data_IF_935918293022
#
_entry.id   IF_935918293022
#
_cell.length_a   1.000
_cell.length_b   1.000
_cell.length_c   1.000
_cell.angle_alpha   90.00
_cell.angle_beta   90.00
_cell.angle_gamma   90.00
#
_symmetry.space_group_name_H-M   'P 1'
#
loop_
_entity.id
_entity.type
_entity.pdbx_description
1 polymer ?
#
# COMPACT_ATOMS: atom_id res chain seq x y z
N UNK A 1 -26.23 -18.83 9.00
CA UNK A 1 -25.78 -17.31 8.98
C UNK A 1 -25.13 -17.47 7.43
N UNK A 2 -25.52 -16.38 6.80
CA UNK A 2 -25.10 -15.85 5.25
C UNK A 2 -23.64 -15.81 5.65
N UNK A 3 -22.77 -16.32 5.08
CA UNK A 3 -21.42 -16.88 4.72
C UNK A 3 -21.43 -15.30 3.71
N UNK A 4 -20.88 -14.16 4.28
CA UNK A 4 -20.71 -13.07 3.24
C UNK A 4 -19.54 -13.18 2.32
N UNK A 5 -19.25 -13.19 1.23
CA UNK A 5 -18.43 -12.99 -0.07
C UNK A 5 -17.45 -12.02 -0.04
N UNK A 6 -16.14 -12.22 -0.09
CA UNK A 6 -15.16 -11.04 -0.27
C UNK A 6 -14.95 -11.35 -1.51
N UNK A 7 -15.29 -9.87 -2.68
CA UNK A 7 -15.18 -9.86 -3.74
C UNK A 7 -13.17 -9.61 -4.24
N UNK A 8 -13.59 -10.52 -5.44
CA UNK A 8 -12.12 -10.79 -5.99
C UNK A 8 -11.83 -9.64 -6.51
N UNK A 9 -11.14 -8.17 -6.58
CA UNK A 9 -11.21 -7.31 -7.57
C UNK A 9 -10.24 -7.72 -8.55
N UNK A 10 -10.41 -7.20 -10.11
CA UNK A 10 -9.13 -7.14 -11.13
C UNK A 10 -7.88 -7.13 -10.85
N UNK A 11 -7.68 -5.35 -9.93
CA UNK A 11 -6.48 -5.44 -9.26
C UNK A 11 -5.95 -6.13 -8.24
N UNK A 12 -6.43 -7.27 -7.20
CA UNK A 12 -5.94 -8.29 -6.47
C UNK A 12 -5.58 -9.38 -7.62
N UNK A 13 -6.38 -9.28 -8.26
CA UNK A 13 -6.05 -11.07 -9.40
C UNK A 13 -4.63 -10.43 -9.97
N UNK A 14 -4.51 -9.09 -10.59
CA UNK A 14 -3.68 -8.69 -10.84
C UNK A 14 -1.98 -8.48 -10.11
N UNK A 15 -2.29 -8.25 -8.93
CA UNK A 15 -1.33 -8.24 -7.81
C UNK A 15 -0.99 -9.27 -7.78
N UNK A 16 -2.10 -10.47 -7.57
CA UNK A 16 -1.45 -12.05 -7.27
C UNK A 16 -0.52 -12.57 -8.04
N UNK A 17 -0.53 -12.40 -9.34
CA UNK A 17 0.10 -12.69 -10.44
C UNK A 17 1.64 -12.11 -10.39
N UNK A 18 1.91 -11.03 -9.73
CA UNK A 18 2.89 -10.42 -9.57
C UNK A 18 3.60 -11.26 -7.65
N UNK A 19 2.97 -11.72 -6.77
CA UNK A 19 3.15 -11.64 -5.64
C UNK A 19 3.91 -13.06 -6.18
N UNK A 20 3.24 -14.01 -7.05
CA UNK A 20 3.90 -15.50 -7.22
C UNK A 20 5.74 -15.30 -7.73
N UNK A 21 6.44 -15.07 -6.60
CA UNK A 21 7.90 -15.11 -7.75
C UNK A 21 8.55 -16.36 -8.31
N UNK A 22 7.43 -17.53 -8.28
CA UNK A 22 7.82 -18.73 -9.14
C UNK A 22 7.34 -18.37 -10.61
N UNK A 23 6.00 -17.29 -10.76
CA UNK A 23 5.58 -17.19 -11.78
C UNK A 23 6.15 -15.71 -12.36
N UNK A 24 6.05 -14.28 -11.87
CA UNK A 24 6.99 -13.61 -12.57
C UNK A 24 8.53 -13.55 -11.97
N UNK A 25 9.16 -13.92 -12.41
CA UNK A 25 10.81 -13.15 -12.33
C UNK A 25 10.79 -11.83 -12.43
N UNK A 26 11.98 -11.08 -12.23
CA UNK A 26 12.45 -9.88 -12.64
C UNK A 26 12.52 -9.46 -13.61
N UNK A 27 12.67 -9.72 -15.14
CA UNK A 27 12.22 -9.93 -16.49
C UNK A 27 11.14 -9.35 -16.86
N UNK A 28 10.01 -10.41 -15.88
CA UNK A 28 8.89 -10.31 -16.35
C UNK A 28 7.73 -9.27 -15.79
N UNK A 29 8.73 -9.04 -14.62
CA UNK A 29 7.67 -7.22 -13.77
C UNK A 29 8.72 -6.09 -14.77
N UNK A 30 9.52 -6.23 -15.25
CA UNK A 30 10.18 -5.24 -15.93
C UNK A 30 9.37 -5.37 -17.08
N UNK A 31 9.46 -6.17 -17.72
CA UNK A 31 8.12 -5.80 -19.13
C UNK A 31 7.26 -6.10 -18.79
N UNK A 32 6.25 -6.38 -17.46
CA UNK A 32 4.83 -5.90 -17.21
C UNK A 32 5.12 -4.57 -17.14
N UNK A 33 6.00 -3.59 -16.74
CA UNK A 33 6.05 -2.36 -16.13
C UNK A 33 5.90 -1.43 -17.46
N UNK A 34 6.97 -1.75 -18.21
CA UNK A 34 6.89 -1.39 -19.75
C UNK A 34 6.01 -1.32 -20.30
N UNK A 35 4.99 -2.84 -20.70
CA UNK A 35 3.56 -2.72 -20.93
C UNK A 35 2.82 -1.83 -21.10
N UNK A 36 2.61 -2.15 -19.37
CA UNK A 36 1.88 -0.75 -18.83
C UNK A 36 1.73 0.40 -19.12
N UNK A 37 3.48 1.15 -19.09
CA UNK A 37 3.67 2.50 -19.49
C UNK A 37 2.88 2.70 -21.36
N UNK A 38 3.28 1.75 -21.74
CA UNK A 38 3.39 2.17 -23.04
C UNK A 38 1.54 1.70 -23.81
N UNK A 39 0.93 0.83 -22.89
CA UNK A 39 -0.49 0.66 -23.46
C UNK A 39 -1.06 2.11 -22.94
N UNK A 40 -1.55 2.96 -24.15
CA UNK A 40 -2.59 4.14 -23.95
C UNK A 40 -1.86 5.29 -22.91
N UNK A 41 -0.65 4.88 -22.71
CA UNK A 41 0.04 5.53 -21.61
C UNK A 41 -0.70 5.06 -20.01
N UNK A 42 -0.74 4.00 -19.80
CA UNK A 42 -1.27 3.73 -18.57
C UNK A 42 -2.78 3.59 -17.89
N UNK A 43 -3.65 3.47 -19.75
CA UNK A 43 -4.97 3.41 -19.32
C UNK A 43 -5.23 2.18 -19.09
N UNK A 44 -5.07 0.74 -19.45
CA UNK A 44 -5.49 -0.07 -18.99
C UNK A 44 -5.22 -0.76 -17.33
N UNK A 45 -4.36 0.10 -16.38
CA UNK A 45 -4.19 0.24 -14.77
C UNK A 45 -5.31 0.78 -14.16
N UNK A 46 -5.31 2.63 -15.02
CA UNK A 46 -6.70 3.26 -14.48
C UNK A 46 -7.87 2.55 -14.80
N UNK A 47 -8.20 1.83 -15.74
CA UNK A 47 -9.55 1.44 -15.89
C UNK A 47 -9.71 -0.02 -14.61
N UNK A 48 -8.60 -0.94 -14.98
CA UNK A 48 -8.40 -1.52 -13.51
C UNK A 48 -8.58 -1.86 -12.17
N UNK A 49 -8.00 -0.07 -12.14
CA UNK A 49 -8.38 0.67 -10.50
C UNK A 49 -9.58 0.56 -10.63
N UNK A 50 -10.56 1.68 -11.85
CA UNK A 50 -11.94 2.00 -11.10
C UNK A 50 -12.93 0.99 -11.34
N UNK A 51 -12.36 -0.03 -12.31
CA UNK A 51 -13.10 -1.04 -12.41
C UNK A 51 -12.93 -1.76 -10.99
N UNK A 52 -12.33 -2.53 -10.03
CA UNK A 52 -11.98 -2.26 -8.66
C UNK A 52 -12.57 -1.70 -7.54
N UNK A 53 -12.70 -0.47 -7.25
CA UNK A 53 -13.44 0.51 -7.17
C UNK A 53 -14.78 0.49 -6.72
N UNK A 54 -15.34 0.10 -8.30
CA UNK A 54 -16.68 -0.46 -8.30
C UNK A 54 -17.12 -1.23 -7.60
N UNK A 55 -16.14 -2.38 -8.32
CA UNK A 55 -16.21 -3.76 -7.90
C UNK A 55 -16.46 -4.20 -6.20
N UNK A 56 -15.66 -3.38 -5.13
CA UNK A 56 -15.66 -3.27 -3.90
C UNK A 56 -16.36 -2.01 -3.10
N UNK A 57 -17.20 -1.63 -3.87
CA UNK A 57 -17.94 -0.60 -3.52
C UNK A 57 -19.26 -1.11 -2.66
N UNK A 58 -19.99 -2.59 -3.69
CA UNK A 58 -20.59 -3.48 -3.20
C UNK A 58 -20.47 -4.06 -1.41
N UNK A 59 -19.06 -4.05 -1.02
CA UNK A 59 -18.72 -4.97 -0.23
C UNK A 59 -19.13 -4.03 1.13
N UNK A 60 -20.36 -4.91 1.70
CA UNK A 60 -20.73 -4.13 3.11
C UNK A 60 -19.77 -4.68 4.34
N UNK A 61 -19.15 -4.37 5.15
CA UNK A 61 -18.15 -4.70 6.02
C UNK A 61 -17.99 -3.70 7.49
N UNK A 62 -18.91 -2.26 7.35
CA UNK A 62 -18.36 -1.70 8.25
C UNK A 62 -18.73 -1.71 9.57
N UNK A 63 -19.25 -3.08 9.72
CA UNK A 63 -19.05 -2.83 11.52
C UNK A 63 -18.04 -4.18 11.80
N UNK A 64 -17.03 -4.45 10.58
CA UNK A 64 -15.94 -5.14 11.43
C UNK A 64 -14.84 -4.53 11.51
N UNK A 65 -14.26 -4.80 12.79
CA UNK A 65 -12.69 -4.26 12.75
C UNK A 65 -11.60 -5.09 11.82
N UNK A 66 -10.57 -3.48 11.42
CA UNK A 66 -9.60 -3.97 10.63
C UNK A 66 -8.63 -5.14 11.11
N UNK A 67 -8.59 -5.56 12.51
CA UNK A 67 -7.78 -6.61 13.26
C UNK A 67 -8.40 -7.82 13.63
N UNK A 68 -8.06 -8.89 14.04
CA UNK A 68 -8.51 -10.30 14.78
C UNK A 68 -8.27 -9.59 16.27
N UNK A 69 -9.81 -9.90 16.81
CA UNK A 69 -10.33 -9.49 18.27
C UNK A 69 -9.35 -9.44 19.13
N UNK A 70 -8.10 -10.42 18.81
CA UNK A 70 -7.71 -11.09 20.21
C UNK A 70 -5.68 -10.67 20.80
N UNK A 71 -5.48 -9.74 20.01
CA UNK A 71 -4.20 -9.29 20.38
C UNK A 71 -3.58 -8.12 20.94
N UNK A 72 -2.90 -8.17 21.69
CA UNK A 72 -2.30 -7.07 21.98
C UNK A 72 -1.26 -6.40 21.20
N UNK A 73 -1.81 -5.70 20.14
CA UNK A 73 -1.30 -5.15 19.28
C UNK A 73 -0.41 -4.32 19.02
N UNK A 74 0.84 -4.71 19.41
CA UNK A 74 2.11 -4.06 19.18
C UNK A 74 2.83 -4.91 18.32
N UNK A 75 3.39 -3.71 17.17
CA UNK A 75 4.60 -5.18 16.97
C UNK A 75 5.91 -5.32 17.59
N UNK A 76 6.38 -6.30 17.42
CA UNK A 76 7.63 -6.70 18.43
C UNK A 76 8.05 -6.94 17.27
N UNK A 77 9.96 -6.27 17.36
CA UNK A 77 10.82 -6.20 17.22
C UNK A 77 11.34 -7.25 16.97
N UNK A 78 11.89 -7.85 15.77
CA UNK A 78 13.01 -8.88 15.62
C UNK A 78 14.29 -8.19 15.21
N UNK A 79 15.15 -9.11 16.05
CA UNK A 79 16.55 -8.68 15.93
C UNK A 79 16.88 -9.47 14.17
N UNK A 80 17.76 -8.68 13.91
CA UNK A 80 18.46 -9.30 12.64
C UNK A 80 19.54 -8.98 12.11
N UNK A 81 20.43 -10.06 11.71
CA UNK A 81 22.02 -9.85 11.65
C UNK A 81 22.49 -8.84 10.72
N UNK A 82 21.51 -8.41 9.75
CA UNK A 82 21.85 -8.37 8.38
C UNK A 82 21.09 -6.91 7.57
N UNK A 83 20.37 -5.82 8.47
CA UNK A 83 20.17 -4.55 7.91
C UNK A 83 18.29 -4.62 9.04
N UNK A 84 17.73 -3.37 8.87
CA UNK A 84 16.16 -3.23 8.97
C UNK A 84 15.41 -4.13 8.50
N UNK A 85 15.04 -4.89 9.44
CA UNK A 85 13.40 -5.92 8.48
C UNK A 85 12.51 -4.89 8.67
N UNK A 86 11.53 -5.24 7.78
CA UNK A 86 10.40 -4.33 7.47
C UNK A 86 9.88 -4.02 9.07
N UNK A 87 9.65 -5.39 9.62
CA UNK A 87 9.18 -4.95 11.26
C UNK A 87 9.91 -4.02 11.74
N UNK A 88 11.24 -4.17 12.43
CA UNK A 88 12.24 -2.98 12.91
C UNK A 88 11.44 -1.38 12.37
N UNK A 89 11.00 -1.38 11.20
CA UNK A 89 10.92 -0.13 10.37
C UNK A 89 8.81 0.05 11.01
N UNK A 90 8.49 -0.81 10.80
CA UNK A 90 7.51 -0.39 11.65
C UNK A 90 7.41 -0.39 12.98
N UNK A 91 8.42 -0.96 13.77
CA UNK A 91 8.20 -0.74 15.26
C UNK A 91 8.62 0.29 15.97
N UNK A 92 9.58 1.18 14.74
CA UNK A 92 10.33 2.32 15.19
C UNK A 92 9.14 3.50 14.82
N UNK A 93 8.81 3.53 13.70
CA UNK A 93 7.37 4.38 13.48
C UNK A 93 5.96 4.16 14.16
N UNK A 94 5.48 2.92 14.70
CA UNK A 94 4.80 2.65 16.05
C UNK A 94 4.94 3.39 17.25
N UNK A 95 6.56 2.97 17.80
CA UNK A 95 7.30 3.92 18.93
C UNK A 95 7.00 5.48 18.98
N UNK A 96 7.57 6.07 17.29
CA UNK A 96 7.47 7.67 17.39
C UNK A 96 6.55 7.96 17.44
N UNK A 97 5.24 7.75 16.69
CA UNK A 97 4.03 8.27 16.41
C UNK A 97 4.07 8.95 15.14
N UNK A 98 5.23 9.13 14.54
CA UNK A 98 5.28 9.91 13.38
C UNK A 98 6.20 9.49 12.35
N UNK A 99 6.01 9.46 11.35
CA UNK A 99 6.60 9.40 10.02
C UNK A 99 7.06 10.48 9.14
N UNK A 100 8.02 11.00 9.45
CA UNK A 100 8.72 12.28 8.71
C UNK A 100 9.89 12.10 7.22
N UNK A 101 9.39 12.55 6.61
CA UNK A 101 9.78 12.52 4.94
C UNK A 101 10.87 14.01 4.98
N UNK A 102 11.93 14.02 4.73
CA UNK A 102 12.87 14.91 4.56
C UNK A 102 12.55 15.15 2.46
N UNK A 103 12.54 16.34 2.29
CA UNK A 103 12.18 16.75 0.86
C UNK A 103 13.04 18.22 0.61
N UNK A 104 13.05 17.71 -0.94
CA UNK A 104 14.21 19.56 -1.27
C UNK A 104 13.42 20.27 -1.46
N UNK A 105 12.20 20.63 -1.12
CA UNK A 105 11.68 21.93 -1.02
C UNK A 105 10.65 21.54 0.02
N UNK A 106 9.70 20.60 0.95
CA UNK A 106 9.04 20.97 1.86
C UNK A 106 9.59 19.31 2.78
N UNK A 107 9.46 19.74 4.20
CA UNK A 107 9.50 18.58 5.07
C UNK A 107 8.02 17.76 5.39
N UNK A 108 7.66 16.97 5.18
CA UNK A 108 6.21 16.17 5.18
C UNK A 108 6.18 15.36 6.82
N UNK A 109 5.60 15.54 7.53
CA UNK A 109 5.48 14.66 8.69
C UNK A 109 3.66 14.10 8.77
N UNK A 110 3.68 12.47 8.46
CA UNK A 110 2.53 11.95 8.68
C UNK A 110 2.07 11.69 9.89
N UNK A 111 1.26 11.27 10.62
CA UNK A 111 0.89 11.06 12.06
C UNK A 111 0.61 9.13 11.84
N UNK A 112 1.24 8.42 12.80
CA UNK A 112 1.08 6.80 12.58
C UNK A 112 -0.40 6.69 13.20
N UNK A 113 -1.20 5.85 12.38
CA UNK A 113 -2.59 5.80 13.10
C UNK A 113 -2.47 4.24 13.22
N UNK A 114 -2.20 2.88 12.35
CA UNK A 114 -2.55 1.50 12.43
C UNK A 114 -0.83 1.20 12.03
N UNK A 115 -1.33 -0.15 11.80
CA UNK A 115 -0.46 -1.33 11.33
C UNK A 115 -1.20 -2.63 11.00
N UNK A 116 -0.67 -3.12 9.97
CA UNK A 116 -1.13 -4.51 9.19
C UNK A 116 -2.81 -4.84 9.71
N UNK A 117 -3.50 -3.47 8.34
CA UNK A 117 -4.99 -3.20 8.59
C UNK A 117 -5.60 -4.38 7.30
N UNK A 118 -6.45 -4.87 7.29
CA UNK A 118 -6.82 -5.52 6.33
C UNK A 118 -8.56 -4.82 5.57
N UNK A 119 -8.27 -4.59 4.19
CA UNK A 119 -9.54 -3.95 4.24
C UNK A 119 -10.70 -4.48 3.89
N UNK A 120 -10.37 -5.92 3.50
CA UNK A 120 -11.13 -7.06 3.17
C UNK A 120 -11.58 -8.18 4.00
N UNK A 121 -11.01 -7.68 5.50
CA UNK A 121 -10.85 -8.69 6.47
C UNK A 121 -12.42 -8.36 7.11
N UNK A 122 -13.03 -9.74 7.03
CA UNK A 122 -14.72 -10.03 7.54
C UNK A 122 -14.65 -11.44 8.06
N UNK A 123 -15.02 -11.16 9.42
CA UNK A 123 -15.67 -12.66 10.04
C UNK A 123 -16.43 -13.63 9.54
N UNK A 124 -16.13 -14.65 9.48
CA UNK A 124 -17.02 -16.22 8.50
C UNK A 124 -17.39 -15.87 7.17
N UNK A 125 -15.96 -15.06 6.73
CA UNK A 125 -16.51 -15.04 4.93
C UNK A 125 -15.66 -15.79 3.99
N UNK A 126 -15.82 -15.70 3.18
CA UNK A 126 -15.40 -16.65 1.81
C UNK A 126 -14.75 -15.66 0.78
N UNK A 127 -13.88 -15.80 0.35
CA UNK A 127 -13.17 -15.23 -1.12
C UNK A 127 -14.28 -15.81 -2.11
N UNK A 128 -14.35 -14.72 -3.05
CA UNK A 128 -15.40 -15.15 -4.73
C UNK A 128 -15.24 -16.56 -5.20
N UNK A 129 -14.50 -16.74 -5.29
CA UNK A 129 -13.92 -18.58 -5.69
C UNK A 129 -13.71 -19.39 -4.72
N UNK A 130 -14.65 -20.12 -3.74
CA UNK A 130 -14.24 -20.57 -2.43
C UNK A 130 -13.09 -20.72 -1.91
N UNK A 131 -12.00 -19.94 -2.09
CA UNK A 131 -11.05 -20.68 -0.99
C UNK A 131 -11.38 -19.80 0.36
N UNK A 132 -11.05 -20.26 1.34
CA UNK A 132 -11.36 -20.08 2.72
C UNK A 132 -10.42 -18.78 3.37
N UNK A 133 -11.24 -18.13 3.91
CA UNK A 133 -10.40 -16.56 4.04
C UNK A 133 -10.09 -16.62 5.35
N UNK A 134 -9.26 -17.43 5.89
CA UNK A 134 -8.80 -17.99 7.33
C UNK A 134 -7.40 -18.79 7.01
N UNK A 135 -6.45 -17.98 5.65
CA UNK A 135 -5.21 -18.18 5.42
C UNK A 135 -4.75 -16.64 5.88
N UNK A 136 -3.69 -16.84 6.77
CA UNK A 136 -2.81 -15.97 7.14
C UNK A 136 -1.71 -15.52 5.72
N UNK A 137 -2.67 -15.16 4.68
CA UNK A 137 -1.68 -14.40 3.75
C UNK A 137 -2.76 -13.98 2.79
N UNK A 138 -3.49 -13.39 3.17
CA UNK A 138 -4.30 -12.39 2.20
C UNK A 138 -3.67 -10.66 2.06
N UNK A 139 -2.96 -11.02 2.93
CA UNK A 139 -2.20 -9.52 2.68
C UNK A 139 -2.78 -8.26 3.56
N UNK A 140 -2.51 -7.24 3.75
CA UNK A 140 -2.87 -6.26 4.88
C UNK A 140 -1.70 -4.86 4.46
N UNK A 141 -2.37 -3.55 4.66
CA UNK A 141 -1.55 -2.44 4.72
C UNK A 141 -0.65 -2.53 5.40
N UNK A 142 0.72 -1.94 5.68
CA UNK A 142 1.71 -2.21 6.46
C UNK A 142 1.65 -1.17 7.53
N UNK A 143 1.20 0.19 6.62
CA UNK A 143 0.97 1.03 7.60
C UNK A 143 0.07 1.83 7.18
N UNK A 144 -0.85 2.24 7.95
CA UNK A 144 -2.15 3.45 8.05
C UNK A 144 -1.32 4.72 8.68
N UNK A 145 -1.17 5.93 7.76
CA UNK A 145 -0.94 6.85 7.99
C UNK A 145 -2.11 7.53 7.78
N UNK A 146 -1.69 9.32 8.62
CA UNK A 146 -3.03 10.53 8.47
C UNK A 146 -1.58 11.60 8.03
N UNK A 147 -2.50 12.24 6.95
CA UNK A 147 -1.70 13.69 6.42
C UNK A 147 -2.87 14.92 6.63
N UNK A 148 -2.84 15.55 7.40
CA UNK A 148 -3.75 16.49 7.48
C UNK A 148 -5.05 15.48 7.52
N UNK A 149 -5.61 14.49 8.42
CA UNK A 149 -6.81 13.99 7.80
C UNK A 149 -6.94 12.98 6.84
N UNK A 150 -6.14 12.94 5.96
CA UNK A 150 -5.68 12.26 4.88
C UNK A 150 -5.64 10.99 5.11
N UNK A 151 -6.13 9.92 4.81
CA UNK A 151 -4.69 8.35 5.07
C UNK A 151 -4.42 8.59 3.84
N UNK A 152 -3.44 8.09 4.14
CA UNK A 152 -2.15 7.40 3.24
C UNK A 152 -1.87 5.59 3.85
N UNK A 153 -1.93 4.85 2.55
CA UNK A 153 -1.15 3.51 2.47
C UNK A 153 0.00 3.85 2.50
N UNK A 154 0.71 2.96 3.55
CA UNK A 154 2.39 2.60 3.10
C UNK A 154 2.78 1.73 3.44
N UNK A 155 3.30 0.79 2.24
CA UNK A 155 3.77 0.01 2.18
C UNK A 155 5.16 -0.22 2.23
N UNK A 156 5.76 -0.68 3.26
CA UNK A 156 7.59 -1.19 3.69
C UNK A 156 8.05 -2.27 2.84
N UNK A 157 9.17 -2.02 2.21
CA UNK A 157 9.55 -2.92 1.48
C UNK A 157 11.20 -2.93 2.03
N UNK A 158 11.80 -3.78 2.78
CA UNK A 158 13.37 -3.66 2.66
C UNK A 158 14.42 -4.16 1.54
N UNK A 159 15.21 -4.05 2.14
CA UNK A 159 16.23 -4.34 0.51
C UNK A 159 16.22 -5.88 0.02
N UNK A 160 15.51 -6.83 0.65
CA UNK A 160 15.77 -8.29 0.15
C UNK A 160 14.59 -8.30 -0.09
N UNK A 161 13.06 -7.97 -0.05
CA UNK A 161 11.97 -7.64 -0.48
C UNK A 161 11.60 -7.68 -1.93
N UNK A 162 10.21 -7.77 -2.23
CA UNK A 162 9.51 -7.38 -3.57
C UNK A 162 9.85 -6.25 -3.83
N UNK A 163 10.14 -6.33 -4.88
CA UNK A 163 10.62 -5.05 -5.96
C UNK A 163 9.58 -3.72 -5.88
N UNK A 164 9.64 -2.75 -5.56
CA UNK A 164 9.30 -1.41 -6.47
C UNK A 164 8.16 -1.48 -6.95
N UNK A 165 7.73 -2.11 -8.14
CA UNK A 165 6.92 -2.30 -9.16
C UNK A 165 5.50 -3.30 -8.36
N UNK A 166 6.01 -4.53 -7.56
CA UNK A 166 5.19 -4.87 -6.80
C UNK A 166 4.62 -3.93 -5.58
N UNK A 167 5.27 -3.35 -5.26
CA UNK A 167 4.80 -2.26 -3.81
C UNK A 167 3.59 -1.60 -4.53
N UNK A 168 4.22 -0.97 -5.76
CA UNK A 168 3.14 0.10 -6.50
C UNK A 168 1.96 -0.68 -6.37
N UNK A 169 1.67 -1.62 -7.18
CA UNK A 169 0.64 -2.80 -7.45
C UNK A 169 -0.35 -3.07 -6.21
N UNK A 170 0.37 -3.40 -5.16
CA UNK A 170 -0.39 -3.82 -3.71
C UNK A 170 -0.79 -2.44 -3.47
N UNK A 171 -0.21 -1.88 -3.65
CA UNK A 171 -0.78 -0.22 -2.51
C UNK A 171 -1.68 0.19 -3.55
N UNK A 172 -1.42 0.21 -4.84
CA UNK A 172 -2.67 0.45 -5.30
C UNK A 172 -4.00 -0.34 -5.25
N UNK A 173 -3.63 -1.37 -5.21
CA UNK A 173 -4.71 -2.75 -5.04
C UNK A 173 -5.65 -2.28 -3.26
N UNK A 174 -4.93 -1.85 -2.42
CA UNK A 174 -5.53 -1.70 -1.36
C UNK A 174 -5.82 -0.02 -1.13
N UNK A 175 -5.37 0.91 -1.77
CA UNK A 175 -5.99 1.80 -2.18
C UNK A 175 -7.43 1.54 -2.92
N UNK A 176 -8.04 0.89 -3.80
CA UNK A 176 -8.86 0.61 -4.47
C UNK A 176 -10.13 0.23 -3.61
N UNK A 177 -9.35 -0.97 -2.59
CA UNK A 177 -10.23 -0.93 -1.76
C UNK A 177 -11.03 -0.17 -0.35
N UNK A 178 -9.86 0.50 -0.05
CA UNK A 178 -9.91 1.14 0.95
C UNK A 178 -10.47 2.72 0.67
N UNK A 179 -11.12 3.39 -0.59
CA UNK A 179 -11.25 4.30 -0.63
C UNK A 179 -12.64 4.36 -1.32
N UNK A 180 -13.41 3.17 -1.13
CA UNK A 180 -14.88 2.76 -1.07
C UNK A 180 -15.95 3.86 -0.22
N UNK A 181 -16.93 3.99 -0.16
CA UNK A 181 -17.84 4.86 0.92
C UNK A 181 -18.02 3.67 1.84
N UNK A 182 -18.62 2.65 1.77
CA UNK A 182 -18.43 1.43 3.33
C UNK A 182 -16.88 1.50 3.94
N UNK A 183 -16.14 1.31 3.18
CA UNK A 183 -14.63 1.51 3.59
C UNK A 183 -13.75 2.98 4.21
N UNK A 184 -14.93 4.30 3.77
CA UNK A 184 -14.40 5.02 4.06
C UNK A 184 -15.50 5.35 6.02
N UNK A 185 -16.60 5.13 5.56
CA UNK A 185 -17.55 4.96 6.80
C UNK A 185 -16.81 4.03 8.03
N UNK A 186 -16.07 3.01 7.72
CA UNK A 186 -16.12 2.19 8.78
C UNK A 186 -14.42 2.68 9.05
N UNK A 187 -13.28 3.52 8.34
CA UNK A 187 -12.21 3.80 8.51
C UNK A 187 -12.78 5.13 9.56
N UNK A 188 -13.66 5.91 9.21
CA UNK A 188 -14.07 6.77 10.07
C UNK A 188 -14.18 6.15 11.61
N UNK A 189 -15.47 5.36 11.13
CA UNK A 189 -16.04 4.36 12.71
C UNK A 189 -14.37 4.03 13.76
N UNK A 190 -13.59 3.24 13.33
CA UNK A 190 -12.64 2.51 13.60
C UNK A 190 -11.40 4.03 14.20
N UNK A 191 -11.43 5.04 13.34
CA UNK A 191 -10.12 5.60 13.80
C UNK A 191 -11.04 7.32 13.64
N UNK A 192 -12.05 7.83 14.93
CA UNK A 192 -12.34 8.58 15.07
C UNK A 192 -12.33 9.96 14.79
N UNK A 193 -10.94 10.14 14.91
CA UNK A 193 -10.19 11.22 15.63
C UNK A 193 -9.33 11.70 14.77
N UNK A 194 -8.59 10.57 13.74
CA UNK A 194 -7.54 10.55 13.03
C UNK A 194 -7.94 10.95 11.38
N UNK A 195 -9.27 10.57 10.88
CA UNK A 195 -9.59 11.35 9.77
C UNK A 195 -10.63 11.75 9.23
N UNK A 196 -11.07 12.40 8.78
CA UNK A 196 -12.01 13.51 8.57
C UNK A 196 -13.58 12.67 6.87
N UNK A 197 -14.11 13.11 6.50
CA UNK A 197 -14.54 12.13 5.15
C UNK A 197 -13.68 12.80 4.02
N UNK A 198 -12.99 11.51 3.56
CA UNK A 198 -12.03 12.28 2.63
C UNK A 198 -12.98 11.49 0.99
N UNK A 199 -12.23 12.35 0.29
CA UNK A 199 -12.71 11.44 -1.36
C UNK A 199 -10.92 11.27 -2.18
N UNK A 200 -10.37 11.33 -1.04
CA UNK A 200 -8.76 10.69 -1.89
C UNK A 200 -8.06 9.95 -0.71
N UNK A 201 -6.95 9.34 -1.22
CA UNK A 201 -6.23 8.28 -0.12
C UNK A 201 -4.72 8.46 -1.42
N UNK A 202 -3.76 8.92 -0.15
CA UNK A 202 -2.74 9.16 -0.71
C UNK A 202 -2.00 7.73 -0.61
N UNK A 203 -1.02 7.32 -1.41
CA UNK A 203 -0.21 5.76 -1.00
C UNK A 203 1.51 6.49 -0.98
N UNK A 204 2.14 5.70 -0.19
CA UNK A 204 3.34 5.68 -0.08
C UNK A 204 4.11 4.50 0.01
N UNK A 205 5.36 4.46 -0.80
CA UNK A 205 6.07 3.65 -0.76
C UNK A 205 7.45 3.78 -0.05
N UNK A 206 8.10 3.06 1.06
CA UNK A 206 8.61 3.74 1.94
C UNK A 206 9.52 2.15 1.77
N UNK A 207 10.93 2.49 1.49
CA UNK A 207 12.23 1.63 0.82
C UNK A 207 13.13 1.81 1.47
N UNK A 208 13.92 0.71 2.71
CA UNK A 208 14.90 0.54 3.10
C UNK A 208 16.00 0.93 2.52
N UNK A 209 16.41 0.51 1.18
CA UNK A 209 17.65 0.55 0.47
C UNK A 209 17.34 0.26 -0.99
N UNK A 210 17.45 1.33 -1.98
CA UNK A 210 17.59 0.89 -3.79
C UNK A 210 19.50 0.41 -3.78
N UNK A 211 19.41 -1.38 -3.75
CA UNK A 211 20.65 -1.57 -4.32
C UNK A 211 21.28 -1.02 -5.95
N UNK A 212 21.98 0.20 -5.44
CA UNK A 212 22.21 0.83 -6.58
C UNK A 212 23.75 0.24 -7.21
N UNK A 213 23.87 -1.04 -7.23
CA UNK A 213 24.61 -1.89 -8.20
C UNK A 213 23.94 -2.76 -9.03
N UNK A 214 22.63 -2.75 -8.96
CA UNK A 214 21.45 -3.32 -9.86
C UNK A 214 20.93 -2.64 -10.61
N UNK A 215 21.67 -2.89 -11.72
CA UNK A 215 20.85 -1.84 -13.24
C UNK A 215 19.44 -2.17 -13.56
N UNK A 216 18.48 -3.08 -13.42
CA UNK A 216 17.43 -3.87 -13.59
C UNK A 216 16.91 -3.27 -12.40
N UNK A 217 17.28 -3.13 -10.97
CA UNK A 217 16.36 -2.42 -9.86
C UNK A 217 16.62 -1.09 -10.30
N UNK A 218 17.25 -0.71 -10.29
CA UNK A 218 17.25 1.20 -10.71
C UNK A 218 16.55 1.32 -12.03
N UNK A 219 16.71 0.33 -13.01
CA UNK A 219 15.86 0.48 -14.10
C UNK A 219 13.94 0.68 -13.80
N UNK A 220 13.98 -0.96 -12.96
CA UNK A 220 12.62 -0.97 -12.49
C UNK A 220 12.44 0.03 -11.46
N UNK A 221 12.55 0.80 -10.52
CA UNK A 221 12.58 2.28 -10.24
C UNK A 221 12.06 3.08 -10.57
N UNK A 222 12.19 3.74 -11.89
CA UNK A 222 12.92 4.49 -12.69
C UNK A 222 11.13 4.23 -13.80
N UNK A 223 11.22 3.19 -14.06
CA UNK A 223 9.58 2.40 -14.56
C UNK A 223 8.59 2.85 -13.74
N UNK A 224 8.63 2.67 -12.36
CA UNK A 224 7.55 2.69 -10.80
C UNK A 224 7.09 3.74 -11.03
N UNK A 225 8.14 5.04 -10.66
CA UNK A 225 7.98 6.06 -11.09
C UNK A 225 6.92 7.23 -12.08
N UNK A 226 7.82 6.76 -13.34
CA UNK A 226 7.19 6.91 -14.59
C UNK A 226 5.51 6.33 -14.77
N UNK A 227 5.25 5.52 -14.22
CA UNK A 227 4.05 4.48 -13.96
C UNK A 227 3.40 5.86 -12.98
N UNK A 228 3.73 5.59 -11.82
CA UNK A 228 2.73 5.85 -10.75
C UNK A 228 2.61 7.69 -11.12
N UNK A 229 3.17 8.20 -12.18
CA UNK A 229 3.56 9.53 -12.13
C UNK A 229 2.03 9.56 -13.60
N UNK A 230 1.67 8.54 -14.18
CA UNK A 230 1.17 8.70 -15.11
C UNK A 230 -0.17 7.92 -14.85
N UNK A 231 -0.58 7.69 -13.82
CA UNK A 231 -1.72 6.46 -12.86
C UNK A 231 -1.92 7.80 -12.54
N UNK A 232 -1.46 8.72 -11.56
CA UNK A 232 -1.63 9.43 -10.84
C UNK A 232 -2.57 10.92 -10.88
N UNK A 233 -1.63 11.36 -12.38
CA UNK A 233 -2.26 12.23 -13.00
C UNK A 233 -3.93 12.48 -13.59
N UNK A 234 -4.17 10.47 -13.97
CA UNK A 234 -5.16 10.16 -14.45
C UNK A 234 -6.37 9.79 -13.42
N UNK A 235 -6.12 8.96 -12.29
CA UNK A 235 -6.96 8.66 -10.89
C UNK A 235 -7.22 9.71 -9.99
N UNK A 236 -8.54 11.02 -10.01
CA UNK A 236 -8.79 11.41 -9.23
C UNK A 236 -9.08 11.13 -7.72
N UNK A 237 -9.41 9.64 -7.73
CA UNK A 237 -9.55 9.22 -6.11
C UNK A 237 -7.79 8.78 -5.15
N UNK A 238 -6.81 9.48 -6.13
CA UNK A 238 -5.39 9.76 -5.48
C UNK A 238 -4.88 10.76 -5.51
N UNK A 239 -5.04 11.09 -3.64
CA UNK A 239 -3.87 12.37 -3.23
C UNK A 239 -2.78 12.69 -3.99
N UNK A 240 -1.85 11.65 -3.64
CA UNK A 240 -0.87 11.90 -3.76
C UNK A 240 0.02 10.32 -3.92
N UNK A 241 1.31 9.93 -5.06
CA UNK A 241 2.12 9.11 -4.73
C UNK A 241 3.26 9.43 -3.71
N UNK A 242 3.88 8.62 -3.52
CA UNK A 242 5.07 8.78 -2.65
C UNK A 242 5.79 7.69 -2.70
N UNK A 243 7.46 7.90 -3.14
CA UNK A 243 8.42 6.79 -2.76
C UNK A 243 9.44 7.48 -1.98
N UNK A 244 9.78 6.99 -0.94
CA UNK A 244 10.82 7.18 -0.15
C UNK A 244 12.06 6.45 0.45
N UNK A 245 13.28 6.53 0.59
CA UNK A 245 14.06 6.10 1.58
C UNK A 245 14.17 5.90 2.95
N UNK A 246 13.84 5.00 3.75
CA UNK A 246 14.23 5.12 5.06
C UNK A 246 15.24 5.44 5.32
N UNK A 247 15.48 5.90 6.54
CA UNK A 247 17.11 6.79 6.94
C UNK A 247 17.41 5.22 7.96
N UNK A 248 18.74 5.54 7.90
CA UNK A 248 19.52 4.15 7.99
C UNK A 248 19.68 3.83 10.05
N UNK A 249 19.52 5.43 10.31
CA UNK A 249 19.71 5.93 12.00
C UNK A 249 18.23 5.91 12.65
N UNK A 250 17.57 6.37 11.96
CA UNK A 250 16.13 6.44 12.67
C UNK A 250 15.29 5.99 11.22
N UNK A 251 14.26 4.97 11.35
CA UNK A 251 13.28 4.79 10.43
C UNK A 251 11.84 5.64 10.42
N UNK A 252 11.91 6.35 11.75
CA UNK A 252 10.97 7.65 11.88
C UNK A 252 11.02 8.52 11.30
N UNK A 253 12.38 8.68 10.59
CA UNK A 253 12.64 9.90 9.28
C UNK A 253 13.18 9.08 8.14
N UNK A 254 12.80 9.39 6.82
CA UNK A 254 12.78 8.91 5.63
C UNK A 254 13.38 9.95 4.23
N UNK A 255 13.92 9.63 3.58
CA UNK A 255 14.49 10.70 2.33
C UNK A 255 13.44 10.87 1.28
N UNK A 256 12.91 11.83 0.66
CA UNK A 256 11.81 11.42 -0.36
C UNK A 256 12.84 11.48 -1.36
N UNK A 257 12.52 10.39 -2.16
CA UNK A 257 13.17 10.24 -3.72
C UNK A 257 12.32 10.54 -4.78
N UNK A 258 11.22 10.72 -4.31
CA UNK A 258 9.96 10.84 -5.56
C UNK A 258 8.40 11.41 -5.25
N UNK A 259 7.93 12.42 -5.81
CA UNK A 259 6.74 13.21 -5.46
C UNK A 259 5.46 13.03 -6.77
N UNK A 260 4.65 12.29 -6.70
CA UNK A 260 3.67 12.47 -7.82
C UNK A 260 3.37 13.68 -8.01
N UNK A 261 2.40 14.23 -6.92
CA UNK A 261 2.02 15.28 -7.21
C UNK A 261 2.33 16.92 -5.89
N UNK A 262 2.96 17.67 -6.43
CA UNK A 262 3.52 18.47 -5.39
C UNK A 262 2.28 18.73 -3.99
N UNK A 263 2.99 18.48 -2.68
CA UNK A 263 2.23 19.30 -1.38
C UNK A 263 2.23 20.29 -1.46
N UNK A 264 0.36 20.39 -1.57
CA UNK A 264 0.37 21.68 -1.43
C UNK A 264 0.27 22.41 0.34
#
# INVERSE_FOLDING_TARGET
MNNRIIPKTKLREFYEIFKDKNITGEDGKLNSARNLLNDHEGYELVKIFDESVNHFSLYENIQEGFHNRNENHKPKLQESDNGKTGRTILTEIFNSKFLSLRGEQKDVTFEYVDYEISPIRTTNAKLEENTSSNSSGIGGIDLLLSFNQTPYICEVKSSKDTDTFTALVQSITYASELITDNQIERLLKAYPSKFKKYKEIGVLLLIEEVNKNSKERLELLELTKKLALTFISKVSKLSNILIATVDDQDSSKANLLWNGKEFI
#
